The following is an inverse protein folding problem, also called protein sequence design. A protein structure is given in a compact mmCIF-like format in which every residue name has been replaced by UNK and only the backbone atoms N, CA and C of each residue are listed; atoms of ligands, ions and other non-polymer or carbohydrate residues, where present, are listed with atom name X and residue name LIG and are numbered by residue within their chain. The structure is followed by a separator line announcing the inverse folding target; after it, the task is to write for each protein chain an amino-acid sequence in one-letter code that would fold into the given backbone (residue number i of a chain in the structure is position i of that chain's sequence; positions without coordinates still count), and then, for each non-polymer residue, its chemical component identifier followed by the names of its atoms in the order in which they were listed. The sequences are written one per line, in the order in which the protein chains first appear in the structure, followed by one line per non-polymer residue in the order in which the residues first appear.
data_IF_465258581642
#
_entry.id   IF_465258581642
#
_cell.length_a   1.000
_cell.length_b   1.000
_cell.length_c   1.000
_cell.angle_alpha   90.00
_cell.angle_beta   90.00
_cell.angle_gamma   90.00
#
_symmetry.space_group_name_H-M   'P 1'
#
loop_
_entity.id
_entity.type
_entity.pdbx_description
1 polymer ?
#
# COMPACT_ATOMS: atom_id res chain seq x y z
N UNK A 1 23.52 -11.65 28.08
CA UNK A 1 22.51 -10.33 28.90
C UNK A 1 22.37 -9.68 27.22
N UNK A 2 21.62 -9.13 26.24
CA UNK A 2 21.33 -8.07 25.45
C UNK A 2 20.18 -8.50 25.11
N UNK A 3 18.74 -8.46 25.59
CA UNK A 3 17.40 -8.53 24.65
C UNK A 3 17.38 -7.23 24.36
N UNK A 4 17.66 -7.09 23.46
CA UNK A 4 16.79 -6.18 22.37
C UNK A 4 15.24 -6.49 22.55
N UNK A 5 14.26 -5.72 23.09
CA UNK A 5 12.69 -6.22 22.39
C UNK A 5 12.81 -5.85 20.91
N UNK A 6 12.50 -7.02 20.25
CA UNK A 6 11.63 -6.46 18.57
C UNK A 6 10.55 -5.54 18.62
N UNK A 7 11.03 -4.75 18.29
CA UNK A 7 9.16 -3.50 18.72
C UNK A 7 8.10 -4.32 18.46
N UNK A 8 7.52 -4.29 19.66
CA UNK A 8 5.88 -5.14 19.39
C UNK A 8 5.32 -3.43 18.63
N UNK A 9 4.37 -3.96 17.76
CA UNK A 9 3.76 -3.10 17.27
C UNK A 9 2.53 -2.89 18.08
N UNK A 10 2.34 -1.34 18.82
CA UNK A 10 0.92 -1.48 19.44
C UNK A 10 0.54 -0.32 18.18
N UNK A 11 -0.76 -0.72 17.72
CA UNK A 11 -1.79 0.06 18.31
C UNK A 11 -2.08 0.73 18.78
N UNK A 12 -1.66 2.34 18.51
CA UNK A 12 -2.63 3.41 19.19
C UNK A 12 -1.24 4.38 18.97
N UNK A 13 -0.92 5.56 18.51
CA UNK A 13 -0.59 6.71 18.08
C UNK A 13 0.76 6.67 18.01
N UNK A 14 0.65 6.61 16.50
CA UNK A 14 2.40 7.46 16.04
C UNK A 14 2.49 9.18 16.46
N UNK A 15 2.79 9.27 17.77
CA UNK A 15 3.19 10.68 18.11
C UNK A 15 4.09 11.54 17.11
N UNK A 16 4.67 10.82 16.15
CA UNK A 16 5.36 11.57 15.50
C UNK A 16 4.70 11.79 13.71
N UNK A 17 5.13 12.00 12.80
CA UNK A 17 4.87 11.67 11.76
C UNK A 17 6.16 11.10 10.92
N UNK A 18 5.37 9.91 10.79
CA UNK A 18 6.29 9.01 9.41
C UNK A 18 6.40 9.45 7.47
N UNK A 19 7.90 9.57 7.75
CA UNK A 19 8.11 9.66 6.23
C UNK A 19 9.01 8.33 5.73
N UNK A 20 8.44 8.38 4.56
CA UNK A 20 9.61 7.66 3.79
C UNK A 20 10.11 8.33 2.93
N UNK A 21 12.08 8.59 2.48
CA UNK A 21 12.63 9.27 1.85
C UNK A 21 13.20 7.78 0.58
N UNK A 22 12.49 8.50 -0.42
CA UNK A 22 13.17 7.78 -1.79
C UNK A 22 14.07 9.00 -2.80
N UNK A 23 15.39 7.41 -2.83
CA UNK A 23 16.58 8.22 -3.39
C UNK A 23 16.68 7.04 -4.62
N UNK A 24 17.69 7.84 -5.34
CA UNK A 24 18.72 6.93 -6.62
C UNK A 24 16.79 6.70 -7.55
N UNK A 25 16.17 7.90 -8.14
CA UNK A 25 15.25 7.96 -8.96
C UNK A 25 14.13 7.01 -8.18
N UNK A 26 13.45 6.70 -7.02
CA UNK A 26 12.90 6.21 -6.21
C UNK A 26 13.29 4.82 -6.01
N UNK A 27 14.42 3.94 -6.60
CA UNK A 27 14.74 2.13 -6.59
C UNK A 27 15.92 2.36 -5.19
N UNK A 28 16.16 3.19 -4.21
CA UNK A 28 16.24 3.07 -3.07
C UNK A 28 15.06 3.99 -2.29
N UNK A 29 14.64 3.15 -0.79
CA UNK A 29 13.73 3.61 0.53
C UNK A 29 13.77 3.67 1.37
N UNK A 30 14.14 4.48 2.69
CA UNK A 30 13.79 4.26 3.76
C UNK A 30 12.94 4.64 4.88
N UNK A 31 12.51 4.32 5.32
CA UNK A 31 11.40 4.75 6.78
C UNK A 31 12.58 5.32 7.63
N UNK A 32 13.73 5.16 7.57
CA UNK A 32 14.53 6.23 9.05
C UNK A 32 15.06 7.46 8.68
N UNK A 33 14.38 8.34 8.39
CA UNK A 33 14.86 9.66 8.13
C UNK A 33 15.03 9.93 8.51
N UNK A 34 16.00 10.99 8.87
CA UNK A 34 16.44 12.10 9.76
C UNK A 34 16.57 13.40 8.73
N UNK A 35 16.66 14.84 9.12
CA UNK A 35 17.14 15.61 8.51
C UNK A 35 18.94 16.04 7.65
N UNK A 36 19.66 15.42 8.39
CA UNK A 36 20.77 14.72 7.83
C UNK A 36 20.83 14.14 6.75
N UNK A 37 19.83 12.70 6.60
CA UNK A 37 19.66 12.32 5.17
C UNK A 37 18.83 13.07 4.06
N UNK A 38 17.84 13.94 4.55
CA UNK A 38 17.15 14.60 3.62
C UNK A 38 18.50 15.22 3.03
N UNK A 39 19.51 16.21 3.28
CA UNK A 39 20.06 17.29 3.05
C UNK A 39 21.58 16.60 2.26
N UNK A 40 22.07 15.03 2.60
CA UNK A 40 23.06 14.30 1.86
C UNK A 40 22.22 13.96 0.93
N UNK A 41 20.56 13.23 0.46
CA UNK A 41 19.96 13.10 -0.41
C UNK A 41 19.55 13.79 -1.22
N UNK A 42 19.62 15.79 -1.34
CA UNK A 42 19.62 16.87 -1.93
C UNK A 42 21.13 17.25 -2.62
N UNK A 43 22.00 16.67 -1.68
CA UNK A 43 23.81 17.09 -2.26
C UNK A 43 23.96 16.09 -3.31
N UNK A 44 23.99 14.89 -3.13
CA UNK A 44 23.75 13.96 -3.65
C UNK A 44 22.66 13.79 -5.17
N UNK A 45 22.11 14.80 -5.41
CA UNK A 45 21.27 14.97 -6.31
C UNK A 45 21.38 14.17 -7.80
N UNK A 46 22.88 14.59 -8.40
CA UNK A 46 23.19 14.14 -9.59
C UNK A 46 23.27 12.83 -9.85
N UNK A 47 23.61 12.10 -8.50
CA UNK A 47 23.60 10.98 -8.62
C UNK A 47 22.41 10.38 -8.42
N UNK A 48 21.50 10.89 -7.54
CA UNK A 48 20.23 10.22 -7.28
C UNK A 48 19.31 10.40 -8.41
N UNK A 49 18.91 11.60 -9.02
CA UNK A 49 18.62 11.76 -10.40
C UNK A 49 17.14 12.43 -9.30
N UNK A 50 16.68 11.85 -8.59
CA UNK A 50 15.55 12.32 -8.79
C UNK A 50 14.88 11.69 -7.03
N UNK A 51 14.68 12.92 -5.84
CA UNK A 51 14.15 12.51 -4.54
C UNK A 51 13.13 12.40 -3.94
N UNK A 52 12.42 11.86 -3.36
CA UNK A 52 11.34 12.22 -2.89
C UNK A 52 10.95 12.34 -1.13
N UNK A 53 10.24 12.90 -0.53
CA UNK A 53 10.45 12.72 0.74
C UNK A 53 8.50 12.47 0.87
N UNK A 54 7.97 11.35 1.06
CA UNK A 54 6.77 11.08 1.33
C UNK A 54 6.18 11.09 2.83
N UNK A 55 5.22 11.61 2.87
CA UNK A 55 4.58 11.84 4.36
C UNK A 55 3.53 10.52 4.46
N UNK A 56 4.22 9.13 4.97
CA UNK A 56 2.98 8.25 5.04
C UNK A 56 1.80 8.34 5.62
N UNK A 57 1.24 9.09 6.40
CA UNK A 57 -0.52 9.95 6.70
C UNK A 57 -0.14 11.30 5.95
N UNK A 58 -0.91 11.70 4.74
CA UNK A 58 -0.73 12.72 3.93
C UNK A 58 -1.60 14.03 4.70
N UNK A 59 -1.01 14.78 4.46
CA UNK A 59 -1.09 16.45 5.21
C UNK A 59 -3.11 16.77 4.15
N UNK A 60 -4.32 16.61 5.06
CA UNK A 60 -5.52 17.23 4.61
C UNK A 60 -5.57 18.61 4.29
N UNK A 61 -5.93 18.88 3.47
CA UNK A 61 -6.03 20.22 3.16
C UNK A 61 -7.54 20.91 3.32
N UNK A 62 -8.27 20.18 2.78
CA UNK A 62 -9.69 19.84 2.73
C UNK A 62 -10.28 18.70 2.28
N UNK A 63 -11.67 18.92 2.73
CA UNK A 63 -11.89 16.75 2.35
C UNK A 63 -11.78 15.73 1.36
N UNK A 64 -11.10 16.63 0.40
CA UNK A 64 -11.29 15.98 -1.14
C UNK A 64 -10.00 16.07 -1.69
N UNK A 65 -8.82 17.01 -1.10
CA UNK A 65 -7.47 17.05 -1.61
C UNK A 65 -6.32 17.13 0.16
N UNK A 66 -5.61 15.81 -0.86
CA UNK A 66 -4.42 15.91 0.70
C UNK A 66 -3.19 15.89 -0.66
N UNK A 67 -2.11 16.37 0.33
CA UNK A 67 -0.71 16.34 -0.09
C UNK A 67 -0.02 15.29 0.47
N UNK A 68 1.19 14.86 -0.24
CA UNK A 68 1.17 13.23 0.58
C UNK A 68 2.95 13.49 -0.30
N UNK A 69 3.74 14.06 -0.65
CA UNK A 69 5.33 14.38 -0.95
C UNK A 69 5.81 15.43 -1.29
N UNK A 70 7.23 15.95 -1.16
CA UNK A 70 7.73 16.95 -1.71
C UNK A 70 9.16 15.96 -3.23
N UNK A 71 9.02 16.10 -3.97
CA UNK A 71 10.17 15.65 -4.86
C UNK A 71 11.18 16.88 -5.35
N UNK A 72 12.30 16.81 -5.86
CA UNK A 72 13.34 17.03 -6.19
C UNK A 72 14.08 16.69 -7.12
N UNK A 73 14.55 17.27 -7.57
CA UNK A 73 15.09 17.03 -9.10
C UNK A 73 16.48 17.33 -10.09
N UNK A 74 17.29 16.63 -10.26
CA UNK A 74 18.58 16.73 -10.67
C UNK A 74 19.07 18.09 -11.97
N UNK A 75 17.12 18.49 -12.42
CA UNK A 75 16.89 19.57 -13.07
C UNK A 75 17.27 20.33 -12.33
N UNK A 76 16.71 21.01 -10.72
CA UNK A 76 16.69 21.97 -10.57
C UNK A 76 15.33 22.69 -10.13
N UNK A 77 14.30 21.07 -10.40
CA UNK A 77 12.87 21.38 -9.91
C UNK A 77 12.21 21.00 -8.64
N UNK A 78 11.56 21.41 -7.99
CA UNK A 78 10.71 20.90 -7.02
C UNK A 78 9.03 20.80 -7.40
N UNK A 79 8.44 19.75 -6.98
CA UNK A 79 7.35 19.41 -6.78
C UNK A 79 6.44 19.29 -5.40
N UNK A 80 5.50 19.70 -5.33
CA UNK A 80 4.42 19.33 -4.20
C UNK A 80 3.69 18.43 -4.60
N UNK A 81 3.47 17.15 -4.32
CA UNK A 81 2.48 16.04 -5.06
C UNK A 81 1.07 16.11 -4.31
N UNK A 82 0.05 15.77 -4.93
CA UNK A 82 -1.29 15.72 -4.04
C UNK A 82 -2.06 14.82 -4.54
N UNK A 83 -3.16 14.36 -4.13
CA UNK A 83 -4.28 13.52 -4.39
C UNK A 83 -5.98 14.52 -4.32
N UNK A 84 -6.24 14.86 -5.49
CA UNK A 84 -7.00 15.81 -5.21
C UNK A 84 -8.69 15.25 -6.19
N UNK A 85 -9.54 14.64 -5.47
CA UNK A 85 -11.08 14.06 -6.22
C UNK A 85 -10.73 12.67 -6.73
N UNK A 86 -9.56 11.92 -6.21
CA UNK A 86 -8.91 10.92 -7.14
C UNK A 86 -7.97 11.02 -7.87
N UNK A 87 -8.19 12.39 -8.23
CA UNK A 87 -6.76 13.00 -9.43
C UNK A 87 -5.03 13.03 -8.65
N UNK A 88 -4.56 12.53 -9.38
CA UNK A 88 -2.53 12.88 -9.18
C UNK A 88 -2.47 13.89 -9.51
N UNK A 89 -1.99 14.88 -8.71
CA UNK A 89 -1.75 16.45 -9.41
C UNK A 89 -0.55 16.97 -8.49
N UNK A 90 0.55 17.63 -9.16
CA UNK A 90 1.44 18.24 -8.65
C UNK A 90 1.80 20.08 -8.57
N UNK A 91 2.06 20.82 -7.83
CA UNK A 91 2.42 22.05 -8.53
C UNK A 91 3.83 22.03 -8.06
N UNK A 92 4.66 22.39 -9.02
CA UNK A 92 6.14 22.61 -9.20
C UNK A 92 6.65 24.08 -9.85
N UNK A 93 8.03 24.07 -9.91
CA UNK A 93 8.86 25.06 -10.50
C UNK A 93 10.24 24.68 -10.80
N UNK A 94 10.91 25.30 -11.02
CA UNK A 94 12.20 25.09 -11.53
C UNK A 94 13.16 26.28 -10.96
N UNK A 95 14.59 25.71 -11.03
CA UNK A 95 15.76 26.94 -10.60
C UNK A 95 15.27 26.95 -9.41
N UNK A 96 15.44 25.89 -8.49
CA UNK A 96 15.53 25.61 -7.52
C UNK A 96 17.03 25.12 -7.08
N UNK A 97 17.74 25.88 -6.18
CA UNK A 97 19.23 25.31 -6.00
C UNK A 97 19.39 24.41 -4.05
N UNK A 98 20.02 23.73 -4.07
CA UNK A 98 19.99 22.16 -3.15
C UNK A 98 19.66 22.91 -1.78
N UNK A 99 20.19 24.21 -1.67
CA UNK A 99 20.03 24.57 -0.27
C UNK A 99 18.65 25.52 0.37
N UNK A 100 17.93 25.97 -0.88
CA UNK A 100 16.47 25.84 -0.98
C UNK A 100 15.91 24.68 -0.44
N UNK A 101 16.19 23.57 -1.73
CA UNK A 101 15.27 22.05 -1.78
C UNK A 101 15.50 21.51 -0.46
N UNK A 102 16.62 21.67 0.07
CA UNK A 102 17.06 21.11 1.63
C UNK A 102 16.22 21.80 2.77
N UNK A 103 16.05 22.83 2.57
CA UNK A 103 15.19 23.83 3.56
C UNK A 103 13.92 23.26 3.50
N UNK A 104 13.36 23.33 2.31
CA UNK A 104 11.91 23.04 2.18
C UNK A 104 11.29 21.80 2.58
N UNK A 105 12.22 20.62 1.87
CA UNK A 105 11.86 19.63 2.51
C UNK A 105 12.36 19.32 4.26
N UNK A 106 13.38 19.60 4.45
CA UNK A 106 13.42 19.46 6.22
C UNK A 106 12.28 20.26 6.97
N UNK A 107 11.95 21.44 6.36
CA UNK A 107 10.91 21.95 7.31
C UNK A 107 9.10 21.30 6.97
N UNK A 108 9.32 20.74 5.93
CA UNK A 108 8.07 20.25 5.70
C UNK A 108 8.35 18.29 6.95
N UNK A 109 9.68 18.36 6.50
CA UNK A 109 9.82 16.79 7.42
C UNK A 109 9.58 17.17 9.38
N UNK A 110 9.68 18.71 8.99
CA UNK A 110 9.64 18.87 11.10
C UNK A 110 7.97 19.01 11.23
N UNK A 111 7.84 19.51 10.44
CA UNK A 111 6.52 20.42 10.43
C UNK A 111 4.80 19.71 9.82
N UNK A 112 5.34 19.02 9.09
CA UNK A 112 4.27 19.32 8.24
C UNK A 112 3.81 19.93 7.41
N UNK A 113 4.28 21.45 6.77
CA UNK A 113 3.98 22.72 6.60
C UNK A 113 4.52 22.37 5.08
N UNK A 114 3.54 22.64 4.10
CA UNK A 114 3.67 22.85 3.15
C UNK A 114 4.21 24.39 2.74
N UNK A 115 5.78 24.39 1.41
CA UNK A 115 5.73 25.88 1.25
C UNK A 115 4.64 26.51 0.06
N UNK A 116 4.88 28.07 0.39
CA UNK A 116 4.05 28.71 -0.56
C UNK A 116 4.28 28.76 -2.19
N UNK A 117 2.99 27.75 -2.57
CA UNK A 117 3.63 27.56 -4.03
C UNK A 117 2.46 28.60 -4.54
N UNK A 118 2.52 29.91 -3.97
CA UNK A 118 2.11 30.61 -5.08
C UNK A 118 3.29 31.12 -6.58
N UNK A 119 2.55 31.09 -7.26
CA UNK A 119 3.30 31.20 -8.93
C UNK A 119 3.69 30.01 -9.11
N UNK A 120 3.17 28.84 -8.61
CA UNK A 120 3.96 27.52 -8.95
C UNK A 120 3.17 26.86 -10.41
N UNK A 121 4.07 26.37 -10.76
CA UNK A 121 3.23 25.64 -12.68
C UNK A 121 2.11 24.41 -11.31
N UNK A 122 0.64 24.08 -12.16
CA UNK A 122 0.09 23.18 -11.90
C UNK A 122 -0.14 22.21 -12.85
N UNK A 123 0.42 20.81 -12.47
CA UNK A 123 0.72 19.34 -13.59
C UNK A 123 -0.55 18.84 -13.29
N UNK A 124 -1.30 17.79 -14.01
CA UNK A 124 -1.85 16.51 -13.78
C UNK A 124 -1.30 15.72 -14.37
N UNK A 125 -0.94 14.92 -13.11
CA UNK A 125 0.44 13.70 -12.95
C UNK A 125 -0.83 12.54 -13.67
N UNK A 126 -0.55 12.03 -14.96
CA UNK A 126 -1.25 10.73 -15.04
C UNK A 126 -0.25 9.79 -14.45
N UNK A 127 -0.66 8.46 -14.20
CA UNK A 127 -0.11 7.61 -13.52
C UNK A 127 0.87 6.81 -14.67
N UNK A 128 2.44 6.62 -14.58
CA UNK A 128 2.97 5.91 -15.31
C UNK A 128 2.10 4.71 -14.93
N UNK A 129 1.83 4.02 -16.68
CA UNK A 129 0.59 2.74 -16.22
C UNK A 129 1.21 1.98 -15.07
N UNK A 130 0.19 2.16 -14.41
CA UNK A 130 1.00 0.99 -12.67
C UNK A 130 1.45 0.03 -13.41
N UNK A 131 2.44 -0.04 -13.57
CA UNK A 131 3.09 -1.60 -13.87
C UNK A 131 2.78 -2.15 -12.55
N UNK A 132 1.92 -3.57 -12.87
CA UNK A 132 1.40 -4.48 -11.52
C UNK A 132 2.30 -4.68 -10.41
N UNK A 133 1.52 -4.02 -9.77
CA UNK A 133 2.09 -4.29 -8.52
C UNK A 133 1.52 -4.77 -7.28
N UNK A 134 2.03 -5.82 -6.60
CA UNK A 134 1.37 -6.59 -5.45
C UNK A 134 0.66 -5.01 -4.32
N UNK A 135 -0.30 -5.91 -3.72
CA UNK A 135 -0.97 -4.64 -3.09
C UNK A 135 -1.31 -5.80 -1.65
N UNK A 136 -1.88 -4.87 -0.99
CA UNK A 136 -1.65 -5.63 0.23
C UNK A 136 -3.05 -4.58 1.33
N UNK A 137 -4.10 -5.17 1.62
CA UNK A 137 -5.36 -4.43 2.30
C UNK A 137 -4.95 -5.32 3.73
N UNK A 138 -5.36 -4.90 4.83
CA UNK A 138 -5.56 -5.09 6.10
C UNK A 138 -6.70 -4.32 6.67
N UNK A 139 -7.82 -5.01 7.01
CA UNK A 139 -8.76 -4.65 7.96
C UNK A 139 -9.53 -2.65 6.97
N UNK A 140 -8.98 -3.03 5.89
CA UNK A 140 -9.52 -1.56 4.79
C UNK A 140 -8.05 -0.48 4.49
N UNK A 141 -7.44 -0.79 5.33
CA UNK A 141 -5.98 -0.10 5.16
C UNK A 141 -5.28 -0.46 4.37
N UNK A 142 -4.84 0.27 3.50
CA UNK A 142 -3.95 0.13 2.38
C UNK A 142 -2.81 -0.06 2.41
N UNK A 143 -1.73 -0.82 2.47
CA UNK A 143 -0.59 -1.04 3.02
C UNK A 143 0.43 -0.73 1.47
N UNK A 144 0.65 0.25 1.51
CA UNK A 144 1.68 1.00 0.24
C UNK A 144 3.27 0.29 -0.13
N UNK A 145 3.78 -0.04 1.16
CA UNK A 145 5.02 -0.70 1.19
C UNK A 145 5.12 -1.71 2.13
N UNK A 146 5.12 -2.71 1.67
CA UNK A 146 4.58 -3.96 2.43
C UNK A 146 6.30 -5.18 1.56
N UNK A 147 6.56 -6.48 2.39
CA UNK A 147 7.35 -7.52 1.98
C UNK A 147 6.04 -8.77 1.88
N UNK A 148 6.93 -9.93 1.95
CA UNK A 148 6.34 -10.97 2.35
C UNK A 148 6.06 -11.32 3.84
N UNK A 149 7.36 -11.16 4.61
CA UNK A 149 6.50 -10.86 6.07
C UNK A 149 5.80 -10.38 6.59
N UNK A 150 5.25 -9.23 5.82
CA UNK A 150 4.02 -8.33 6.00
C UNK A 150 2.97 -9.35 5.99
N UNK A 151 2.78 -10.01 4.38
CA UNK A 151 1.85 -10.62 4.24
C UNK A 151 1.51 -11.29 5.17
N UNK A 152 2.64 -12.36 5.71
CA UNK A 152 2.54 -13.46 6.83
C UNK A 152 1.88 -12.80 7.76
N UNK A 153 2.85 -11.32 8.61
CA UNK A 153 2.24 -10.85 9.58
C UNK A 153 0.46 -10.28 9.65
N UNK A 154 0.15 -10.14 8.33
CA UNK A 154 -1.55 -9.67 8.33
C UNK A 154 -2.36 -11.18 8.17
N UNK A 155 -1.62 -12.56 7.97
CA UNK A 155 -2.57 -13.85 8.38
C UNK A 155 -2.07 -14.13 9.71
N UNK A 156 -1.39 -13.61 10.40
CA UNK A 156 -1.10 -14.19 11.84
C UNK A 156 -1.91 -13.26 13.20
N UNK A 157 -1.95 -12.12 12.30
CA UNK A 157 -3.08 -11.21 13.07
C UNK A 157 -4.59 -11.36 12.77
N UNK A 158 -4.57 -12.14 12.14
CA UNK A 158 -5.90 -12.49 11.68
C UNK A 158 -5.99 -13.97 12.24
N UNK A 159 -5.28 -15.13 12.82
CA UNK A 159 -5.66 -15.84 13.61
C UNK A 159 -5.34 -15.77 15.00
N UNK A 160 -4.87 -14.66 15.38
CA UNK A 160 -4.65 -13.86 17.02
C UNK A 160 -5.87 -13.25 16.95
N UNK A 161 -6.32 -12.82 16.44
CA UNK A 161 -7.62 -12.16 16.58
C UNK A 161 -7.36 -10.62 16.53
N UNK A 162 -6.56 -10.35 16.42
CA UNK A 162 -6.30 -8.64 15.97
C UNK A 162 -6.61 -7.94 14.53
N UNK A 163 -6.77 -8.62 13.67
CA UNK A 163 -7.59 -8.32 12.53
C UNK A 163 -8.44 -9.30 12.47
N UNK A 164 -9.67 -8.04 11.12
CA UNK A 164 -10.87 -9.38 11.08
C UNK A 164 -10.51 -10.02 9.16
N UNK A 165 -10.13 -9.01 8.47
CA UNK A 165 -9.53 -9.45 6.94
C UNK A 165 -8.16 -9.00 6.90
N UNK A 166 -7.45 -9.53 5.27
CA UNK A 166 -6.46 -8.91 4.50
C UNK A 166 -7.19 -9.09 2.99
N UNK A 167 -6.43 -8.32 2.00
CA UNK A 167 -6.42 -8.70 0.84
C UNK A 167 -5.13 -8.57 0.09
N UNK A 168 -4.91 -9.88 -0.70
CA UNK A 168 -3.23 -9.26 -1.09
C UNK A 168 -3.39 -9.89 -2.48
N UNK A 169 -3.60 -8.34 -3.41
CA UNK A 169 -3.28 -8.70 -4.72
C UNK A 169 -1.59 -9.10 -5.12
N UNK A 170 -1.56 -10.42 -6.05
CA UNK A 170 -0.49 -11.14 -6.62
C UNK A 170 0.19 -10.78 -7.86
N UNK A 171 1.45 -10.27 -8.18
CA UNK A 171 1.49 -10.35 -10.00
C UNK A 171 2.03 -11.63 -10.26
N UNK A 172 2.19 -12.90 -9.34
CA UNK A 172 3.03 -14.16 -10.12
C UNK A 172 2.43 -14.24 -10.60
N UNK A 173 2.67 -15.11 -11.75
CA UNK A 173 1.85 -15.77 -13.02
C UNK A 173 1.72 -14.71 -13.80
N UNK A 174 0.20 -15.10 -14.10
CA UNK A 174 -0.81 -13.76 -14.68
C UNK A 174 -1.37 -13.34 -13.78
N UNK A 175 -0.46 -13.30 -12.38
CA UNK A 175 -2.07 -12.72 -11.09
C UNK A 175 -2.77 -12.59 -10.99
N UNK A 176 -3.07 -12.42 -9.36
CA UNK A 176 -4.45 -12.57 -9.35
C UNK A 176 -4.82 -12.28 -7.51
N UNK A 177 -5.47 -12.81 -6.71
CA UNK A 177 -5.41 -11.96 -5.64
C UNK A 177 -6.29 -13.06 -4.28
N UNK A 178 -5.75 -13.20 -3.33
CA UNK A 178 -6.38 -14.16 -1.95
C UNK A 178 -6.90 -12.95 -0.77
N UNK A 179 -8.30 -12.80 -0.76
CA UNK A 179 -9.08 -12.68 0.78
C UNK A 179 -9.02 -14.19 1.24
N UNK A 180 -8.40 -13.51 2.95
CA UNK A 180 -8.92 -14.21 3.86
C UNK A 180 -9.25 -13.40 5.05
N UNK A 181 -10.35 -14.13 5.23
CA UNK A 181 -11.39 -13.46 6.67
C UNK A 181 -11.55 -14.38 7.83
N UNK A 182 -11.33 -14.02 9.33
CA UNK A 182 -11.90 -14.63 10.46
C UNK A 182 -13.76 -14.70 10.21
N UNK A 183 -13.95 -15.60 10.40
CA UNK A 183 -15.44 -15.91 10.75
C UNK A 183 -15.85 -15.58 11.99
N UNK A 184 -16.19 -14.57 12.51
CA UNK A 184 -17.21 -14.23 13.32
C UNK A 184 -18.47 -15.18 14.17
N UNK A 185 -17.77 -16.46 14.64
CA UNK A 185 -19.02 -17.22 15.01
C UNK A 185 -18.57 -17.24 16.27
N UNK A 186 -19.09 -17.13 17.23
CA UNK A 186 -19.78 -16.82 19.00
C UNK A 186 -19.78 -18.25 19.34
N UNK A 187 -20.29 -19.22 18.84
CA UNK A 187 -21.09 -20.76 18.36
C UNK A 187 -19.49 -21.77 18.52
N UNK A 188 -18.66 -21.24 17.32
CA UNK A 188 -18.08 -22.83 17.28
C UNK A 188 -16.25 -22.71 17.93
N UNK A 189 -16.06 -23.96 18.78
CA UNK A 189 -15.00 -23.84 19.49
C UNK A 189 -13.41 -23.13 18.82
N UNK A 190 -14.04 -23.73 17.36
CA UNK A 190 -12.51 -23.60 16.58
C UNK A 190 -12.94 -22.19 15.13
N UNK A 191 -12.43 -21.57 15.56
CA UNK A 191 -11.76 -20.18 14.37
C UNK A 191 -11.51 -20.73 13.07
N UNK A 192 -12.89 -20.51 12.24
CA UNK A 192 -12.59 -20.42 11.52
C UNK A 192 -12.22 -19.56 9.89
N UNK A 193 -11.78 -19.84 8.95
CA UNK A 193 -11.51 -18.68 8.26
C UNK A 193 -11.66 -18.86 6.69
N UNK A 194 -12.96 -17.66 6.21
CA UNK A 194 -12.89 -17.68 4.83
C UNK A 194 -11.61 -17.79 3.93
N UNK A 195 -11.94 -18.02 2.96
CA UNK A 195 -10.48 -17.77 1.93
C UNK A 195 -11.24 -17.67 0.56
N UNK A 196 -10.58 -17.08 0.21
CA UNK A 196 -11.32 -16.24 -1.66
C UNK A 196 -9.76 -16.19 -1.94
N UNK A 197 -10.12 -17.15 -3.29
CA UNK A 197 -8.34 -17.33 -4.35
C UNK A 197 -8.85 -17.16 -5.48
N UNK A 198 -8.11 -16.23 -6.31
CA UNK A 198 -8.33 -16.36 -8.05
C UNK A 198 -7.03 -15.84 -8.53
N UNK A 199 -7.14 -16.60 -9.57
CA UNK A 199 -6.16 -16.43 -10.24
C UNK A 199 -6.53 -15.69 -11.67
N UNK A 200 -6.13 -14.97 -12.33
CA UNK A 200 -6.23 -14.09 -13.59
C UNK A 200 -6.30 -14.78 -14.93
N UNK A 201 -6.27 -16.64 -15.21
CA UNK A 201 -5.69 -17.00 -15.61
C UNK A 201 -6.35 -16.62 -17.65
N UNK A 202 -5.51 -17.28 -18.51
CA UNK A 202 -6.20 -17.05 -19.75
C UNK A 202 -6.55 -18.89 -20.02
N UNK A 203 -8.06 -18.93 -20.56
CA UNK A 203 -8.65 -17.63 -21.60
C UNK A 203 -9.77 -16.87 -20.09
N UNK A 204 -9.90 -17.49 -19.68
CA UNK A 204 -10.56 -17.65 -17.84
C UNK A 204 -10.66 -17.70 -16.89
N UNK A 205 -10.50 -16.40 -16.06
CA UNK A 205 -10.11 -16.56 -14.47
C UNK A 205 -10.72 -17.84 -14.08
N UNK A 206 -9.94 -17.84 -13.17
CA UNK A 206 -10.47 -19.36 -11.80
C UNK A 206 -10.63 -18.62 -10.79
N UNK A 207 -11.44 -19.33 -9.67
CA UNK A 207 -11.80 -18.76 -8.60
C UNK A 207 -11.84 -19.93 -7.71
N UNK A 208 -11.51 -20.03 -6.39
CA UNK A 208 -11.59 -20.57 -5.44
C UNK A 208 -12.07 -20.13 -4.12
N UNK A 209 -13.27 -21.10 -3.25
CA UNK A 209 -13.20 -19.99 -1.97
C UNK A 209 -13.70 -21.31 -0.93
N UNK A 210 -13.36 -21.52 0.63
CA UNK A 210 -13.97 -22.48 1.12
C UNK A 210 -13.50 -21.82 2.39
N UNK A 211 -13.92 -22.85 3.73
CA UNK A 211 -13.53 -22.35 5.09
C UNK A 211 -12.15 -23.18 5.71
N UNK A 212 -11.13 -22.44 5.98
CA UNK A 212 -10.27 -23.61 6.35
C UNK A 212 -9.84 -23.35 7.84
N UNK A 213 -10.30 -24.19 8.62
CA UNK A 213 -9.92 -24.24 10.56
C UNK A 213 -8.91 -24.66 10.73
N UNK A 214 -7.66 -25.73 10.03
CA UNK A 214 -6.32 -25.74 10.62
C UNK A 214 -5.62 -24.53 10.07
N UNK A 215 -5.08 -24.12 10.58
CA UNK A 215 -4.07 -22.63 10.33
C UNK A 215 -2.51 -23.09 10.39
N UNK A 216 -2.18 -24.10 10.52
CA UNK A 216 -0.86 -25.00 10.07
C UNK A 216 -1.01 -24.84 8.27
N UNK A 217 -2.52 -25.33 7.97
CA UNK A 217 -2.82 -26.17 6.36
C UNK A 217 -2.63 -24.33 5.59
N UNK A 218 -3.56 -23.61 6.71
CA UNK A 218 -3.35 -22.08 5.37
C UNK A 218 -2.43 -21.51 5.60
N UNK A 219 -1.08 -21.33 6.74
CA UNK A 219 0.08 -21.07 6.79
C UNK A 219 0.66 -21.88 5.58
N UNK A 220 0.86 -23.18 5.41
CA UNK A 220 1.61 -23.22 4.50
C UNK A 220 1.02 -23.07 2.97
N UNK A 221 -0.07 -23.42 3.01
CA UNK A 221 -0.51 -22.65 1.46
C UNK A 221 -0.48 -21.31 1.17
N UNK A 222 -0.51 -20.06 2.14
CA UNK A 222 -0.10 -18.94 1.73
C UNK A 222 1.48 -18.79 1.72
N UNK A 223 2.12 -19.94 2.41
CA UNK A 223 3.94 -19.63 2.10
C UNK A 223 4.04 -20.15 0.75
N UNK A 224 3.65 -21.28 0.25
CA UNK A 224 3.44 -21.88 -1.21
C UNK A 224 3.25 -20.64 -2.24
N UNK A 225 1.91 -19.69 -1.89
CA UNK A 225 1.68 -18.69 -2.64
C UNK A 225 3.06 -17.13 -2.94
N UNK A 226 3.48 -17.23 -2.18
CA UNK A 226 4.25 -15.73 -1.57
C UNK A 226 5.99 -16.57 -2.09
N UNK A 227 6.44 -17.67 -1.63
CA UNK A 227 7.75 -18.24 -1.79
C UNK A 227 7.94 -18.92 -3.05
N UNK A 228 6.78 -20.50 -3.43
CA UNK A 228 6.70 -21.32 -4.20
C UNK A 228 7.53 -20.81 -5.61
N UNK A 229 8.05 -21.48 -6.67
CA UNK A 229 8.37 -21.35 -7.74
C UNK A 229 7.19 -21.15 -8.63
N UNK A 230 5.60 -21.94 -8.49
CA UNK A 230 4.73 -22.29 -8.56
C UNK A 230 3.45 -21.60 -7.72
N UNK A 231 2.12 -21.31 -8.58
CA UNK A 231 1.15 -20.92 -7.96
C UNK A 231 0.44 -22.09 -6.98
N UNK A 232 0.17 -22.35 -5.77
CA UNK A 232 -0.43 -23.57 -5.20
C UNK A 232 -1.82 -24.21 -5.90
N UNK A 233 -2.05 -25.20 -5.55
CA UNK A 233 -3.07 -25.55 -5.81
C UNK A 233 -4.48 -25.62 -4.84
N UNK A 234 -5.63 -25.42 -5.03
CA UNK A 234 -6.22 -24.79 -4.24
C UNK A 234 -6.49 -26.32 -3.00
N UNK A 235 -6.77 -25.55 -2.08
CA UNK A 235 -6.86 -26.64 -0.98
C UNK A 235 -8.33 -27.41 -1.60
N UNK A 236 -8.65 -28.58 -1.11
CA UNK A 236 -9.40 -29.68 -1.41
C UNK A 236 -10.68 -29.63 -0.93
N UNK A 237 -10.61 -28.76 0.14
CA UNK A 237 -12.21 -28.08 0.78
C UNK A 237 -12.88 -26.88 0.23
N UNK A 238 -11.84 -26.38 -1.23
CA UNK A 238 -12.22 -25.10 -1.59
C UNK A 238 -12.98 -25.47 -2.64
N UNK A 239 -14.04 -24.93 -3.26
CA UNK A 239 -14.61 -24.85 -4.37
C UNK A 239 -14.71 -23.99 -5.66
N UNK A 240 -14.77 -24.45 -6.53
CA UNK A 240 -14.69 -23.32 -7.79
C UNK A 240 -16.05 -22.66 -7.93
N UNK A 241 -15.67 -21.17 -8.37
CA UNK A 241 -16.70 -20.70 -8.69
C UNK A 241 -16.20 -19.40 -9.76
N UNK A 242 -17.44 -19.35 -11.05
CA UNK A 242 -17.50 -18.58 -11.86
C UNK A 242 -17.19 -17.16 -11.60
N UNK A 243 -15.59 -16.52 -11.86
CA UNK A 243 -15.05 -15.11 -11.52
C UNK A 243 -15.96 -13.97 -11.85
N UNK A 244 -15.85 -14.03 -13.32
CA UNK A 244 -16.68 -13.51 -14.34
C UNK A 244 -18.09 -13.33 -13.80
N UNK A 245 -19.12 -14.36 -13.78
CA UNK A 245 -20.41 -14.43 -13.17
C UNK A 245 -20.28 -13.09 -11.85
N UNK A 246 -19.32 -13.71 -10.62
CA UNK A 246 -19.12 -13.49 -9.40
C UNK A 246 -19.30 -11.91 -9.73
N UNK A 247 -18.17 -10.97 -10.23
CA UNK A 247 -17.89 -9.79 -10.12
C UNK A 247 -19.15 -9.12 -11.14
N UNK A 248 -19.63 -9.50 -11.87
CA UNK A 248 -21.03 -9.23 -13.18
C UNK A 248 -22.35 -8.99 -12.03
N UNK A 249 -22.15 -9.84 -11.33
CA UNK A 249 -23.32 -9.73 -10.23
C UNK A 249 -22.97 -8.65 -9.26
N UNK A 250 -21.35 -8.67 -9.00
CA UNK A 250 -21.44 -7.49 -7.64
C UNK A 250 -21.86 -6.23 -8.02
N UNK A 251 -21.39 -6.07 -9.72
CA UNK A 251 -21.56 -4.42 -10.34
C UNK A 251 -23.20 -4.23 -10.60
N UNK A 252 -23.89 -5.09 -10.52
CA UNK A 252 -25.61 -5.13 -10.66
C UNK A 252 -25.53 -4.72 -9.72
N UNK A 253 -25.66 -5.35 -8.51
CA UNK A 253 -26.15 -5.05 -6.72
C UNK A 253 -25.54 -3.68 -6.63
N UNK A 254 -24.31 -3.40 -7.01
CA UNK A 254 -24.07 -1.87 -6.57
C UNK A 254 -24.74 -0.95 -7.18
N UNK A 255 -24.66 -1.14 -9.15
CA UNK A 255 -25.44 -0.35 -9.53
C UNK A 255 -27.26 -0.22 -9.24
N UNK A 256 -27.87 -1.26 -8.56
CA UNK A 256 -29.47 -1.06 -8.55
C UNK A 256 -29.45 -0.19 -6.91
N UNK A 257 -28.31 -0.56 -6.22
CA UNK A 257 -28.50 0.21 -4.52
C UNK A 257 -28.23 1.49 -4.89
N UNK A 258 -27.89 1.83 -5.62
CA UNK A 258 -27.80 3.72 -6.15
C UNK A 258 -29.01 3.97 -6.84
N UNK A 259 -30.26 3.58 -7.52
CA UNK A 259 -31.37 3.96 -8.35
C UNK A 259 -32.57 3.98 -6.71
N UNK A 260 -32.24 2.65 -5.55
CA UNK A 260 -33.00 2.95 -4.44
C UNK A 260 -32.75 4.05 -3.57
N UNK A 261 -31.51 4.84 -3.62
CA UNK A 261 -31.67 6.49 -2.82
C UNK A 261 -32.28 7.40 -3.07
N UNK A 262 -33.03 7.46 -4.19
CA UNK A 262 -33.75 9.30 -4.80
C UNK A 262 -35.16 9.17 -4.03
#
# INVERSE_FOLDING_TARGET
MSNEPRAIFPGSKARKPQYVLGTENGTKRTSNVTEAKIVEAVEDIEDNVAIFLEKCVPVVLVRYAEAYSIDYYKDGSIAVCFRVNGYMLRMWRSDIDCDVAADIMCNFFRTASLPDMTGWHCQKIYPEQETPETKLCVDGEDFRYFDMADVFCALENIIEGKSLWMLYDFIKGDGGYVSIRRRDNDAAPTAGYKVEYVRWTNPAPTGFRGVVSDEGLLRSWLWSLIEGEKLPDPLSCWEEFGVNDYFERLVFRFLDEEKDER
#
